data_IF_667068354695
#
_entry.id   IF_667068354695
#
_cell.length_a   1.000
_cell.length_b   1.000
_cell.length_c   1.000
_cell.angle_alpha   90.00
_cell.angle_beta   90.00
_cell.angle_gamma   90.00
#
_symmetry.space_group_name_H-M   'P 1'
#
loop_
_entity.id
_entity.type
_entity.pdbx_description
1 polymer ?
#
# COMPACT_ATOMS: atom_id res chain seq x y z
N UNK A 1 -3.46 -41.76 -48.80
CA UNK A 1 -3.72 -41.38 -47.34
C UNK A 1 -2.81 -40.61 -46.82
N UNK A 2 -3.44 -39.56 -46.31
CA UNK A 2 -3.27 -37.97 -46.29
C UNK A 2 -1.95 -37.90 -45.30
N UNK A 3 -0.43 -36.97 -46.54
CA UNK A 3 0.10 -36.89 -45.53
C UNK A 3 -0.01 -35.61 -44.52
N UNK A 4 0.66 -35.50 -42.99
CA UNK A 4 1.25 -33.59 -42.69
C UNK A 4 2.55 -33.90 -42.09
N UNK A 5 3.43 -33.26 -42.81
CA UNK A 5 4.41 -32.81 -41.78
C UNK A 5 4.30 -31.74 -40.39
N UNK A 6 5.00 -31.63 -39.48
CA UNK A 6 5.13 -30.27 -38.48
C UNK A 6 5.72 -31.05 -37.22
N UNK A 7 6.48 -30.22 -36.54
CA UNK A 7 7.38 -29.21 -36.36
C UNK A 7 8.35 -29.63 -35.14
N UNK A 8 9.38 -29.03 -35.55
CA UNK A 8 10.95 -28.95 -34.74
C UNK A 8 10.01 -28.14 -33.28
N UNK A 9 10.45 -29.00 -32.17
CA UNK A 9 9.98 -28.70 -30.83
C UNK A 9 11.01 -28.04 -30.16
N UNK A 10 11.30 -26.28 -30.48
CA UNK A 10 12.99 -25.54 -30.46
C UNK A 10 12.41 -25.87 -28.86
N UNK A 11 13.49 -26.42 -28.29
CA UNK A 11 13.94 -26.47 -26.60
C UNK A 11 14.13 -25.01 -26.57
N UNK A 12 13.23 -24.12 -26.41
CA UNK A 12 13.86 -22.34 -26.28
C UNK A 12 13.70 -22.53 -24.57
N UNK A 13 15.03 -22.84 -23.98
CA UNK A 13 15.26 -22.15 -22.58
C UNK A 13 14.75 -20.76 -22.38
N UNK A 14 13.26 -20.92 -21.82
CA UNK A 14 12.86 -19.39 -21.86
C UNK A 14 13.56 -19.56 -20.09
N UNK A 15 14.69 -19.04 -20.15
CA UNK A 15 15.83 -18.63 -19.20
C UNK A 15 14.40 -17.17 -18.96
N UNK A 16 13.92 -17.53 -17.98
CA UNK A 16 12.63 -16.00 -17.79
C UNK A 16 13.57 -15.95 -16.30
N UNK A 17 14.64 -14.82 -16.97
CA UNK A 17 14.83 -13.90 -16.19
C UNK A 17 13.93 -12.76 -16.35
N UNK A 18 13.06 -12.76 -15.36
CA UNK A 18 12.06 -11.97 -15.09
C UNK A 18 12.47 -11.80 -13.49
N UNK A 19 13.30 -10.89 -13.11
CA UNK A 19 13.46 -10.46 -11.98
C UNK A 19 11.41 -9.85 -11.86
N UNK A 20 10.60 -10.44 -11.91
CA UNK A 20 9.39 -10.48 -10.70
C UNK A 20 9.97 -10.40 -9.80
N UNK A 21 10.01 -8.78 -9.84
CA UNK A 21 9.87 -8.17 -8.28
C UNK A 21 8.76 -9.33 -7.63
N UNK A 22 9.67 -9.93 -6.29
CA UNK A 22 8.35 -10.58 -6.07
C UNK A 22 7.79 -9.12 -5.18
N UNK A 23 6.67 -8.97 -5.98
CA UNK A 23 5.74 -8.08 -5.55
C UNK A 23 5.31 -8.36 -3.82
N UNK A 24 5.99 -7.87 -3.34
CA UNK A 24 5.77 -8.15 -2.15
C UNK A 24 5.14 -6.62 -1.83
N UNK A 25 3.75 -7.41 -1.51
CA UNK A 25 2.99 -6.34 -1.41
C UNK A 25 2.96 -5.12 -0.68
N UNK A 26 2.66 -3.77 -1.14
CA UNK A 26 3.31 -2.89 -0.65
C UNK A 26 2.33 -2.86 0.96
N UNK A 27 3.07 -2.60 2.02
CA UNK A 27 2.48 -2.58 2.99
C UNK A 27 1.51 -1.60 3.55
N UNK A 28 1.13 -1.79 4.51
CA UNK A 28 -0.05 -0.55 5.03
C UNK A 28 0.18 1.13 4.73
N UNK A 29 -1.02 1.36 4.06
CA UNK A 29 -0.92 2.83 3.91
C UNK A 29 0.10 3.65 4.82
N UNK A 30 0.74 4.86 4.35
CA UNK A 30 0.90 5.99 5.37
C UNK A 30 0.11 6.23 5.92
N UNK A 31 -0.29 6.42 7.59
CA UNK A 31 -1.61 7.03 7.87
C UNK A 31 -1.21 8.78 8.14
N UNK A 32 -1.83 9.15 7.89
CA UNK A 32 -1.78 10.50 8.56
C UNK A 32 -2.28 10.78 10.05
N UNK A 33 -1.15 10.99 10.93
CA UNK A 33 -1.60 11.04 12.48
C UNK A 33 -1.82 12.42 13.06
N UNK A 34 -0.94 13.32 12.46
CA UNK A 34 -0.82 14.93 12.53
C UNK A 34 -1.19 15.57 11.35
N UNK A 35 -2.03 16.86 11.62
CA UNK A 35 -2.62 17.43 10.62
C UNK A 35 -2.45 18.84 10.77
N UNK A 36 -1.80 20.12 10.01
CA UNK A 36 -1.30 21.36 9.95
C UNK A 36 -2.59 22.18 9.19
N UNK A 37 -3.70 22.69 9.46
CA UNK A 37 -4.38 23.46 8.50
C UNK A 37 -3.72 24.67 7.93
N UNK A 38 -3.37 24.76 6.31
CA UNK A 38 -2.54 25.61 5.66
C UNK A 38 -3.31 27.36 5.43
N UNK A 39 -2.55 27.90 5.90
CA UNK A 39 -3.43 28.96 6.12
C UNK A 39 -2.52 30.07 4.66
N UNK A 40 -3.38 31.13 4.68
CA UNK A 40 -3.05 31.84 3.18
C UNK A 40 -1.60 32.52 3.72
N UNK A 41 -0.86 32.25 2.31
CA UNK A 41 0.51 32.80 2.29
C UNK A 41 1.83 31.78 2.81
N UNK A 42 1.25 30.66 3.27
CA UNK A 42 1.87 29.27 3.99
C UNK A 42 2.85 28.87 2.88
N UNK A 43 4.11 28.74 2.52
CA UNK A 43 4.78 27.64 1.70
C UNK A 43 5.62 27.03 2.49
N UNK A 44 6.11 25.94 1.74
CA UNK A 44 6.97 24.62 2.85
C UNK A 44 7.66 25.17 3.39
N UNK A 45 8.52 26.44 2.90
CA UNK A 45 10.17 26.82 3.32
C UNK A 45 9.70 28.10 4.53
N UNK A 46 8.22 28.13 5.15
CA UNK A 46 8.03 29.06 6.11
C UNK A 46 7.48 28.25 7.38
N UNK A 47 6.70 26.77 7.03
CA UNK A 47 5.53 25.91 8.05
C UNK A 47 6.72 24.93 7.98
N UNK A 48 7.27 24.60 7.36
CA UNK A 48 8.05 23.08 7.58
C UNK A 48 9.23 23.31 9.13
N UNK A 49 10.16 24.15 8.73
CA UNK A 49 11.14 24.26 9.83
C UNK A 49 10.08 24.45 11.35
N UNK A 50 8.98 25.05 11.49
CA UNK A 50 8.09 25.66 12.82
C UNK A 50 7.78 23.93 13.47
N UNK A 51 7.38 23.27 12.44
CA UNK A 51 6.73 21.84 12.41
C UNK A 51 7.89 21.05 12.79
N UNK A 52 9.64 21.45 13.03
CA UNK A 52 10.46 20.45 13.18
C UNK A 52 10.56 19.62 12.18
N UNK A 53 10.27 19.59 10.50
CA UNK A 53 10.32 19.13 9.79
C UNK A 53 11.18 19.32 8.48
N UNK A 54 12.11 18.57 7.37
CA UNK A 54 12.64 19.49 6.74
C UNK A 54 11.06 19.28 5.16
N UNK A 55 11.48 20.05 4.09
CA UNK A 55 10.67 20.08 2.79
C UNK A 55 10.70 18.85 2.28
N UNK A 56 11.73 17.54 2.11
CA UNK A 56 11.44 16.59 1.73
C UNK A 56 10.62 15.60 2.58
N UNK A 57 10.22 15.87 3.61
CA UNK A 57 9.26 15.31 4.71
C UNK A 57 8.13 15.72 4.34
N UNK A 58 7.97 16.76 4.20
CA UNK A 58 6.35 17.34 4.04
C UNK A 58 6.01 16.85 2.63
N UNK A 59 6.86 16.60 1.82
CA UNK A 59 6.58 16.12 0.31
C UNK A 59 6.17 14.45 0.53
N UNK A 60 6.86 13.81 1.42
CA UNK A 60 6.86 12.47 1.15
C UNK A 60 5.40 11.96 2.21
N UNK A 61 5.00 13.09 2.77
CA UNK A 61 4.02 12.49 3.73
C UNK A 61 2.68 12.73 2.87
N UNK A 62 2.76 13.81 2.09
CA UNK A 62 1.86 14.57 0.73
C UNK A 62 1.85 14.35 -0.42
N UNK A 63 1.19 13.39 -1.04
CA UNK A 63 1.34 13.13 -2.68
C UNK A 63 0.62 14.12 -2.90
N UNK A 64 1.32 15.01 -4.18
CA UNK A 64 0.86 15.90 -4.93
C UNK A 64 1.32 17.33 -4.51
N UNK A 65 2.25 17.52 -3.24
CA UNK A 65 2.57 18.69 -2.61
C UNK A 65 4.30 18.81 -3.36
N UNK A 66 4.40 19.88 -3.87
CA UNK A 66 5.19 20.27 -4.29
C UNK A 66 6.06 21.85 -3.50
N UNK A 67 7.28 21.28 -3.05
CA UNK A 67 7.51 22.18 -1.95
C UNK A 67 8.39 23.59 -2.52
N UNK A 68 8.89 23.26 -4.08
CA UNK A 68 9.46 24.24 -5.30
C UNK A 68 8.24 25.23 -5.15
N UNK A 69 6.86 25.21 -5.13
CA UNK A 69 5.94 25.79 -4.98
C UNK A 69 6.24 26.89 -4.23
N UNK A 70 5.60 28.49 -4.69
CA UNK A 70 5.94 29.95 -3.36
C UNK A 70 4.69 29.59 -3.03
N UNK A 71 3.68 28.74 -3.04
CA UNK A 71 2.43 28.85 -1.81
C UNK A 71 1.68 27.19 -1.88
N UNK A 72 1.31 27.17 -0.55
CA UNK A 72 0.35 26.03 -0.81
C UNK A 72 -1.14 26.01 -0.55
N UNK A 73 -1.93 25.29 -0.84
CA UNK A 73 -3.07 25.20 -1.43
C UNK A 73 -3.91 25.98 0.28
N UNK A 74 -4.21 27.04 0.70
CA UNK A 74 -4.88 27.54 1.65
C UNK A 74 -6.10 27.05 2.19
N UNK A 75 -6.22 26.78 3.28
CA UNK A 75 -8.16 25.86 3.44
C UNK A 75 -7.95 24.13 3.42
N UNK A 76 -6.61 23.69 2.92
CA UNK A 76 -6.37 22.46 3.58
C UNK A 76 -5.70 21.74 4.04
N UNK A 77 -5.27 20.61 4.28
CA UNK A 77 -4.76 20.25 4.86
C UNK A 77 -3.23 20.12 5.29
N UNK A 78 -2.35 19.85 5.28
CA UNK A 78 -0.98 19.50 5.37
C UNK A 78 -0.73 18.11 6.58
N UNK A 79 -0.82 17.03 6.11
CA UNK A 79 0.02 15.79 7.12
C UNK A 79 1.42 16.37 7.39
N UNK A 80 1.74 16.51 8.83
CA UNK A 80 2.70 17.35 9.83
C UNK A 80 3.54 15.87 10.65
N UNK A 81 2.52 14.51 10.74
CA UNK A 81 3.11 13.35 10.99
C UNK A 81 2.62 12.66 10.65
N UNK A 82 3.40 11.10 10.57
CA UNK A 82 3.17 10.55 9.53
C UNK A 82 3.44 8.95 10.09
N UNK A 83 2.68 8.27 10.12
CA UNK A 83 2.80 6.53 10.58
C UNK A 83 2.83 5.30 9.39
N UNK A 84 3.70 4.86 9.36
CA UNK A 84 3.31 3.36 8.43
C UNK A 84 3.30 2.50 9.24
N UNK A 85 1.75 1.73 9.51
CA UNK A 85 1.88 0.78 10.51
C UNK A 85 2.79 -0.25 9.66
N UNK A 86 3.02 -1.49 10.69
CA UNK A 86 3.74 -2.48 9.83
C UNK A 86 2.75 -4.07 10.21
N UNK A 87 2.34 -4.42 9.49
CA UNK A 87 2.12 -5.91 8.88
C UNK A 87 2.42 -6.58 9.60
N UNK A 88 1.33 -7.38 10.44
CA UNK A 88 2.01 -8.16 11.38
C UNK A 88 1.53 -10.17 10.87
N UNK A 89 0.84 -9.76 9.57
CA UNK A 89 -0.21 -10.91 9.31
C UNK A 89 -0.20 -10.67 7.59
N UNK A 90 0.25 -11.73 6.81
CA UNK A 90 -0.32 -11.74 5.51
C UNK A 90 -0.51 -13.18 5.32
N UNK A 91 -2.27 -12.62 4.11
CA UNK A 91 -2.59 -14.22 3.27
C UNK A 91 -2.73 -13.86 2.11
N UNK A 92 -2.50 -14.82 0.93
CA UNK A 92 -2.76 -15.09 -0.43
C UNK A 92 -3.93 -15.00 -1.04
N UNK A 93 -3.85 -14.30 -1.76
CA UNK A 93 -5.18 -13.75 -2.75
C UNK A 93 -4.83 -15.27 -3.87
N UNK A 94 -6.73 -15.86 -3.40
CA UNK A 94 -7.47 -16.41 -4.52
C UNK A 94 -8.43 -15.91 -5.60
N UNK A 95 -8.89 -14.58 -5.03
CA UNK A 95 -9.67 -13.68 -6.44
C UNK A 95 -8.62 -12.40 -6.61
N UNK A 96 -9.44 -11.96 -7.50
CA UNK A 96 -8.38 -10.67 -7.86
C UNK A 96 -9.66 -9.93 -7.01
N UNK A 97 -11.02 -9.73 -6.10
CA UNK A 97 -11.43 -8.86 -4.95
C UNK A 97 -11.17 -8.92 -3.55
N UNK A 98 -10.97 -8.15 -3.12
CA UNK A 98 -10.90 -8.18 -1.30
C UNK A 98 -11.53 -9.16 -0.76
N UNK A 99 -13.51 -8.87 -1.29
CA UNK A 99 -14.10 -9.57 -0.34
C UNK A 99 -13.91 -11.03 0.64
N UNK A 100 -13.21 -12.02 -0.09
CA UNK A 100 -13.02 -13.45 -0.01
C UNK A 100 -12.01 -13.06 1.57
N UNK A 101 -10.55 -12.23 1.43
CA UNK A 101 -9.68 -11.41 1.97
C UNK A 101 -10.50 -11.15 3.64
N UNK A 102 -11.16 -10.30 3.40
CA UNK A 102 -11.68 -9.12 4.33
C UNK A 102 -12.66 -10.30 5.15
N UNK A 103 -13.63 -10.66 4.07
CA UNK A 103 -14.19 -11.67 5.21
C UNK A 103 -13.79 -12.80 6.39
N UNK A 104 -12.52 -13.16 5.32
CA UNK A 104 -11.75 -14.31 6.26
C UNK A 104 -11.01 -13.94 7.33
N UNK A 105 -10.60 -12.62 7.44
CA UNK A 105 -9.71 -11.98 8.47
C UNK A 105 -10.78 -10.61 9.35
N UNK A 106 -11.75 -11.08 9.28
CA UNK A 106 -13.07 -10.26 10.05
C UNK A 106 -12.54 -8.60 9.95
N UNK A 107 -12.38 -8.63 8.41
CA UNK A 107 -11.94 -6.77 8.44
C UNK A 107 -12.39 -6.04 7.15
N UNK A 108 -13.11 -4.98 7.55
CA UNK A 108 -13.61 -4.33 5.91
C UNK A 108 -13.13 -4.19 5.24
N UNK A 109 -13.77 -4.17 4.07
CA UNK A 109 -13.28 -3.99 2.05
C UNK A 109 -11.86 -2.64 2.91
N UNK A 110 -12.41 -1.44 3.34
CA UNK A 110 -11.73 0.02 3.75
C UNK A 110 -10.68 -0.10 4.14
N UNK A 111 -10.60 -1.38 5.39
CA UNK A 111 -9.09 -1.87 6.47
C UNK A 111 -8.31 -2.17 5.73
N UNK A 112 -8.78 -3.10 4.36
CA UNK A 112 -7.85 -4.01 3.47
C UNK A 112 -7.38 -3.11 2.18
N UNK A 113 -8.30 -2.18 1.96
CA UNK A 113 -7.36 -1.25 1.26
C UNK A 113 -6.12 -0.61 1.72
N UNK A 114 -6.97 0.24 3.01
CA UNK A 114 -5.64 0.36 4.07
C UNK A 114 -4.69 -0.08 4.45
N UNK A 115 -4.61 -1.25 4.15
CA UNK A 115 -3.24 -2.45 4.59
C UNK A 115 -2.28 -2.78 3.46
N UNK A 116 -2.78 -2.34 2.56
CA UNK A 116 -2.14 -2.37 1.04
C UNK A 116 -2.20 -1.42 0.20
N UNK A 117 -0.95 -0.45 -0.18
CA UNK A 117 -0.93 0.63 -0.82
C UNK A 117 -1.05 0.32 -2.19
N UNK A 118 -0.47 -0.56 -2.81
CA UNK A 118 -0.71 -1.19 -4.23
C UNK A 118 -2.56 -1.51 -4.54
N UNK A 119 -3.42 -1.64 -3.56
CA UNK A 119 -4.64 -2.19 -3.89
C UNK A 119 -5.58 -0.89 -4.09
N UNK A 120 -6.30 -0.59 -4.91
CA UNK A 120 -6.80 0.44 -5.16
C UNK A 120 -8.51 0.53 -4.24
N UNK A 121 -9.45 1.63 -4.59
CA UNK A 121 -10.27 1.82 -3.53
C UNK A 121 -11.53 1.35 -4.12
N UNK A 122 -11.60 0.39 -5.64
CA UNK A 122 -12.43 -0.34 -5.75
C UNK A 122 -12.04 -1.43 -5.42
N UNK A 123 -11.14 -2.46 -5.12
CA UNK A 123 -10.73 -2.80 -4.36
C UNK A 123 -10.35 -4.74 -5.28
N UNK A 124 -10.97 -4.34 -7.28
CA UNK A 124 -10.85 -5.28 -8.06
C UNK A 124 -9.78 -5.62 -8.68
N UNK A 125 -8.77 -5.33 -8.37
CA UNK A 125 -7.20 -5.55 -9.03
C UNK A 125 -6.07 -6.24 -8.26
N UNK A 126 -6.31 -7.04 -7.22
CA UNK A 126 -5.89 -8.38 -6.54
C UNK A 126 -4.95 -9.12 -7.66
N UNK A 127 -4.07 -9.72 -7.32
CA UNK A 127 -3.45 -10.66 -8.23
C UNK A 127 -2.88 -11.98 -7.38
N UNK A 128 -3.92 -12.96 -8.12
CA UNK A 128 -4.24 -14.44 -7.19
C UNK A 128 -2.83 -14.99 -7.30
N UNK A 129 -2.26 -15.42 -6.53
CA UNK A 129 -1.00 -16.09 -5.66
C UNK A 129 -0.36 -14.85 -4.92
N UNK A 130 -0.70 -13.29 -4.79
CA UNK A 130 -0.24 -12.44 -4.63
C UNK A 130 -0.52 -12.69 -2.99
N UNK A 131 0.32 -12.35 -1.76
CA UNK A 131 0.03 -11.67 -0.75
C UNK A 131 0.12 -10.47 -0.38
N UNK A 132 -1.32 -10.65 0.43
CA UNK A 132 -1.36 -9.26 0.88
C UNK A 132 -1.46 -8.41 2.58
N UNK A 133 -1.41 -8.08 2.75
CA UNK A 133 -1.51 -7.51 4.66
C UNK A 133 -3.06 -7.59 4.92
N UNK A 134 -3.53 -8.29 6.04
CA UNK A 134 -4.28 -8.61 6.39
C UNK A 134 -4.38 -8.27 7.87
N UNK A 135 -3.46 -8.03 8.78
CA UNK A 135 -3.94 -7.41 10.12
C UNK A 135 -2.40 -6.44 10.33
N UNK A 136 -2.49 -5.02 11.13
CA UNK A 136 -1.32 -4.49 11.67
C UNK A 136 -1.04 -4.61 13.23
N UNK A 137 -2.24 -5.64 13.84
CA UNK A 137 -1.68 -5.91 15.03
C UNK A 137 -1.48 -6.81 15.57
N UNK A 138 -1.00 -7.16 16.45
CA UNK A 138 -0.40 -8.09 17.04
C UNK A 138 -2.00 -9.38 17.14
N UNK A 139 -2.96 -9.32 17.61
CA UNK A 139 -4.22 -9.81 17.64
C UNK A 139 -5.07 -9.81 16.55
N UNK A 140 -5.27 -10.85 16.12
CA UNK A 140 -6.02 -10.88 14.66
C UNK A 140 -6.58 -12.66 15.03
N UNK A 141 -8.13 -12.69 14.27
CA UNK A 141 -8.70 -13.87 13.78
C UNK A 141 -7.64 -15.06 13.40
N UNK A 142 -7.62 -16.28 14.80
CA UNK A 142 -6.37 -17.65 14.38
C UNK A 142 -5.04 -17.60 15.75
N UNK A 143 -4.97 -16.08 15.91
CA UNK A 143 -3.85 -15.66 16.61
C UNK A 143 -4.04 -16.12 18.25
N UNK A 144 -3.11 -17.41 18.33
CA UNK A 144 -3.01 -18.30 19.57
C UNK A 144 -2.36 -18.42 20.83
N UNK A 145 -2.09 -16.42 20.64
CA UNK A 145 -1.48 -15.85 21.96
C UNK A 145 -2.18 -15.39 23.13
N UNK A 146 -2.00 -16.20 23.89
CA UNK A 146 -2.56 -15.89 25.13
C UNK A 146 -3.31 -13.88 25.62
N UNK A 147 -2.41 -13.55 24.65
CA UNK A 147 -2.71 -11.66 25.05
C UNK A 147 -3.98 -11.72 24.79
N UNK A 148 -4.06 -12.46 23.71
CA UNK A 148 -5.45 -11.97 22.60
C UNK A 148 -6.68 -12.32 22.68
N UNK A 149 -6.56 -13.18 24.04
CA UNK A 149 -7.70 -13.43 24.41
C UNK A 149 -8.25 -12.80 25.49
N UNK A 150 -7.73 -12.10 26.23
CA UNK A 150 -7.89 -11.11 27.26
C UNK A 150 -8.82 -9.99 26.95
#
# INVERSE_FOLDING_TARGET
MLSFSTATHVFTLILCLTLSDIVRATGPRVLCVERYRISQGDTCASIAPQLGLNQSDVESMNPGVNCSSSALPSGKSLCTRAYTPVCTLNATATQTTCDELAATWEITVNSFVAFNDDVDDACDDLVVGNTYCVSTDGCYPGHTDPICDQ
#
